data_IF_678570046932
#
_entry.id   IF_678570046932
#
_cell.length_a   1.000
_cell.length_b   1.000
_cell.length_c   1.000
_cell.angle_alpha   90.00
_cell.angle_beta   90.00
_cell.angle_gamma   90.00
#
_symmetry.space_group_name_H-M   'P 1'
#
loop_
_entity.id
_entity.type
_entity.pdbx_description
1 polymer ?
#
# COMPACT_ATOMS: atom_id res chain seq x y z
N UNK A 1 -18.90 4.16 -6.00
CA UNK A 1 -19.65 5.23 -4.64
C UNK A 1 -19.16 5.06 -3.40
N UNK A 2 -18.84 5.93 -2.56
CA UNK A 2 -18.38 5.96 -0.84
C UNK A 2 -19.00 4.19 -0.54
N UNK A 3 -20.60 4.42 -0.62
CA UNK A 3 -20.93 3.52 0.05
C UNK A 3 -20.76 1.59 -0.19
N UNK A 4 -20.47 2.11 -1.47
CA UNK A 4 -19.71 0.60 -2.38
C UNK A 4 -18.34 0.03 -1.89
N UNK A 5 -17.46 1.37 -1.54
CA UNK A 5 -16.13 0.93 -1.13
C UNK A 5 -16.42 0.71 0.24
N UNK A 6 -16.99 1.23 1.29
CA UNK A 6 -17.16 0.84 2.26
C UNK A 6 -18.06 -0.63 2.84
N UNK A 7 -18.86 -0.47 1.60
CA UNK A 7 -19.12 -2.55 1.99
C UNK A 7 -18.27 -3.80 1.08
N UNK A 8 -17.26 -2.85 0.56
CA UNK A 8 -16.03 -3.96 0.40
C UNK A 8 -15.06 -3.76 1.63
N UNK A 9 -14.81 -3.08 2.29
CA UNK A 9 -14.02 -3.03 3.92
C UNK A 9 -15.11 -3.96 4.58
N UNK A 10 -15.95 -3.86 4.53
CA UNK A 10 -17.26 -5.02 5.60
C UNK A 10 -17.11 -5.91 5.06
N UNK A 11 -17.39 -6.39 3.77
CA UNK A 11 -16.83 -7.96 3.33
C UNK A 11 -15.62 -8.36 3.91
N UNK A 12 -14.37 -7.18 3.60
CA UNK A 12 -13.32 -7.85 3.34
C UNK A 12 -13.34 -8.95 5.55
N UNK A 13 -13.45 -7.72 6.12
CA UNK A 13 -13.71 -7.44 7.60
C UNK A 13 -14.37 -8.76 8.18
N UNK A 14 -15.35 -9.25 7.39
CA UNK A 14 -16.47 -10.42 7.85
C UNK A 14 -15.98 -11.57 7.43
N UNK A 15 -15.10 -11.76 6.13
CA UNK A 15 -14.54 -12.91 5.38
C UNK A 15 -13.12 -13.02 6.19
N UNK A 16 -12.34 -11.90 6.72
CA UNK A 16 -11.28 -12.30 7.25
C UNK A 16 -11.49 -12.79 8.56
N UNK A 17 -12.62 -12.42 9.36
CA UNK A 17 -13.20 -12.80 10.78
C UNK A 17 -12.14 -13.18 11.56
N UNK A 18 -11.08 -11.96 11.71
CA UNK A 18 -9.84 -11.90 13.03
C UNK A 18 -8.85 -12.74 12.47
N UNK A 19 -8.93 -13.41 11.51
CA UNK A 19 -7.79 -14.02 11.07
C UNK A 19 -6.47 -13.69 10.74
N UNK A 20 -6.31 -12.55 10.54
CA UNK A 20 -5.38 -11.48 10.14
C UNK A 20 -5.63 -9.77 10.40
N UNK A 21 -4.76 -9.15 10.67
CA UNK A 21 -5.37 -7.71 10.43
C UNK A 21 -5.79 -7.03 9.17
N UNK A 22 -6.70 -6.13 8.96
CA UNK A 22 -7.27 -5.81 7.90
C UNK A 22 -7.40 -4.26 7.57
N UNK A 23 -6.43 -3.88 6.90
CA UNK A 23 -5.49 -2.36 6.60
C UNK A 23 -6.45 -1.73 5.18
N UNK A 24 -7.72 -0.99 5.81
CA UNK A 24 -8.70 -0.24 5.02
C UNK A 24 -7.78 0.84 4.09
N UNK A 25 -7.91 1.15 2.64
CA UNK A 25 -7.55 2.26 1.93
C UNK A 25 -8.88 2.90 2.22
N UNK A 26 -8.34 3.83 3.06
CA UNK A 26 -9.38 5.24 3.39
C UNK A 26 -9.28 7.16 2.69
N UNK A 27 -8.03 6.72 2.77
CA UNK A 27 -7.60 8.30 1.94
C UNK A 27 -7.89 9.07 0.97
N UNK A 28 -8.35 10.11 0.83
CA UNK A 28 -9.13 11.16 -0.20
C UNK A 28 -7.97 12.41 -0.43
N UNK A 29 -7.96 12.94 -1.39
CA UNK A 29 -7.57 14.10 -1.39
C UNK A 29 -8.54 16.07 -0.79
N UNK A 30 -9.59 14.99 -0.45
CA UNK A 30 -10.05 15.91 0.73
C UNK A 30 -10.24 15.20 2.30
N UNK A 31 -9.18 16.66 2.88
CA UNK A 31 -8.86 15.81 4.67
C UNK A 31 -10.74 15.73 5.10
N UNK A 32 -11.86 16.23 4.76
CA UNK A 32 -12.77 16.13 5.64
C UNK A 32 -13.25 14.58 5.14
N UNK A 33 -13.33 14.04 3.87
CA UNK A 33 -13.64 12.69 3.13
C UNK A 33 -12.80 11.78 3.93
N UNK A 34 -11.63 12.13 3.92
CA UNK A 34 -10.74 11.10 4.54
C UNK A 34 -10.93 10.75 5.70
N UNK A 35 -11.53 11.48 6.70
CA UNK A 35 -11.59 11.77 7.91
C UNK A 35 -12.77 10.73 8.38
N UNK A 36 -14.07 10.99 7.32
CA UNK A 36 -14.91 10.21 7.09
C UNK A 36 -15.10 8.78 6.82
N UNK A 37 -14.05 8.71 5.38
CA UNK A 37 -14.23 7.46 5.05
C UNK A 37 -13.05 6.76 6.34
N UNK A 38 -12.24 7.19 7.05
CA UNK A 38 -11.37 6.78 7.81
C UNK A 38 -12.09 6.23 9.33
N UNK A 39 -13.18 7.19 10.40
CA UNK A 39 -14.52 6.48 11.02
C UNK A 39 -15.22 5.56 10.40
N UNK A 40 -15.44 5.33 9.35
CA UNK A 40 -16.56 4.54 9.24
C UNK A 40 -15.63 3.22 8.77
N UNK A 41 -14.80 3.21 7.88
CA UNK A 41 -13.44 1.95 8.50
C UNK A 41 -13.29 1.60 9.57
N UNK A 42 -12.71 2.34 10.53
CA UNK A 42 -13.26 1.95 11.78
C UNK A 42 -14.28 1.10 12.42
N UNK A 43 -15.33 1.85 12.25
CA UNK A 43 -16.23 1.43 12.81
C UNK A 43 -17.13 0.31 12.17
N UNK A 44 -16.57 -0.06 10.35
CA UNK A 44 -16.46 -1.46 10.25
C UNK A 44 -15.56 -2.49 10.84
N UNK A 45 -14.82 -2.03 11.76
CA UNK A 45 -13.68 -3.31 12.12
C UNK A 45 -12.34 -3.03 11.65
N UNK A 46 -12.23 -2.69 10.65
CA UNK A 46 -10.80 -2.39 9.89
C UNK A 46 -9.51 -2.19 10.96
N UNK A 47 -8.65 -2.54 11.43
CA UNK A 47 -7.51 -2.67 12.12
C UNK A 47 -6.68 -1.68 11.87
N UNK A 48 -6.53 -1.01 10.47
CA UNK A 48 -5.77 -0.35 10.33
C UNK A 48 -5.96 0.52 9.10
N UNK A 49 -5.82 1.74 9.04
CA UNK A 49 -5.99 2.88 7.56
C UNK A 49 -4.94 3.24 6.79
N UNK A 50 -4.76 2.74 5.38
CA UNK A 50 -3.98 3.36 4.48
C UNK A 50 -4.36 4.88 3.78
N UNK A 51 -3.22 5.55 4.06
CA UNK A 51 -3.89 7.04 3.54
C UNK A 51 -3.03 7.10 2.29
N UNK A 52 -3.80 7.42 1.04
CA UNK A 52 -2.94 7.82 0.20
C UNK A 52 -2.74 9.34 0.09
N UNK A 53 -1.40 10.06 -0.63
CA UNK A 53 -1.27 11.54 -0.74
C UNK A 53 -2.38 12.12 -1.28
N UNK A 54 -2.66 13.17 -1.23
CA UNK A 54 -3.72 13.82 -1.67
C UNK A 54 -3.34 14.29 -3.21
N UNK A 55 -4.22 13.27 -3.83
CA UNK A 55 -3.83 13.20 -5.55
C UNK A 55 -4.49 14.25 -6.37
N UNK A 56 -3.79 15.39 -7.49
CA UNK A 56 -4.76 16.18 -7.86
C UNK A 56 -4.53 17.60 -7.39
N UNK A 57 -4.78 18.19 -6.38
CA UNK A 57 -4.60 19.11 -5.19
C UNK A 57 -3.30 19.48 -5.30
N UNK A 58 -2.29 18.35 -4.63
CA UNK A 58 -0.71 18.20 -4.82
C UNK A 58 -0.49 19.86 -3.61
N UNK A 59 -0.58 19.29 -2.19
CA UNK A 59 -0.40 20.11 -1.36
C UNK A 59 0.96 20.22 -1.33
N UNK A 60 1.55 20.94 -0.63
CA UNK A 60 2.64 21.29 0.27
C UNK A 60 3.19 20.63 1.30
N UNK A 61 4.54 20.31 1.67
CA UNK A 61 4.70 19.60 3.10
C UNK A 61 4.11 20.00 4.01
N UNK A 62 3.57 21.19 4.24
CA UNK A 62 3.33 21.94 5.38
C UNK A 62 1.45 21.25 5.51
N UNK A 63 1.13 21.35 4.15
CA UNK A 63 -0.28 20.99 3.93
C UNK A 63 -0.51 19.36 4.26
N UNK A 64 0.68 18.74 3.88
CA UNK A 64 0.84 17.19 3.86
C UNK A 64 0.88 16.87 5.61
N UNK A 65 1.45 17.66 6.31
CA UNK A 65 1.34 17.20 7.68
C UNK A 65 0.15 18.04 8.35
N UNK A 66 0.01 18.91 8.12
CA UNK A 66 -1.56 18.97 8.66
C UNK A 66 -2.66 18.12 8.45
N UNK A 67 -2.73 17.65 6.66
CA UNK A 67 -3.93 17.08 6.47
C UNK A 67 -3.90 15.71 7.40
N UNK A 68 -2.40 14.78 7.51
CA UNK A 68 -2.27 13.72 8.08
C UNK A 68 -2.31 13.82 9.85
N UNK A 69 -2.07 14.83 10.43
CA UNK A 69 -2.48 15.03 11.24
C UNK A 69 -3.80 15.35 12.24
N UNK A 70 -4.35 16.33 11.26
CA UNK A 70 -5.71 16.03 11.41
C UNK A 70 -6.87 15.13 11.35
N UNK A 71 -6.53 14.02 10.55
CA UNK A 71 -6.65 12.46 10.22
C UNK A 71 -7.08 11.71 11.50
N UNK A 72 -5.56 11.77 12.02
CA UNK A 72 -4.47 11.37 13.52
C UNK A 72 -5.01 11.43 14.79
N UNK A 73 -6.03 12.73 14.27
CA UNK A 73 -6.04 13.57 15.71
C UNK A 73 -7.59 13.22 15.95
N UNK A 74 -8.38 12.85 14.62
CA UNK A 74 -9.88 12.44 14.99
C UNK A 74 -10.38 11.67 14.77
N UNK A 75 -9.45 10.47 14.28
CA UNK A 75 -9.59 8.93 13.87
C UNK A 75 -8.79 8.27 15.03
N UNK A 76 -9.67 7.52 16.07
CA UNK A 76 -8.93 6.20 16.71
C UNK A 76 -8.29 5.28 16.16
N UNK A 77 -7.51 5.10 15.17
CA UNK A 77 -7.39 4.39 14.64
C UNK A 77 -5.71 4.40 13.52
N UNK A 78 -5.12 3.07 13.22
CA UNK A 78 -3.33 3.29 13.12
C UNK A 78 -3.25 3.58 12.15
N UNK A 79 -2.60 4.27 11.61
CA UNK A 79 -2.33 4.79 10.06
C UNK A 79 -1.42 4.48 9.07
N UNK A 80 -1.38 4.15 8.09
CA UNK A 80 -0.09 3.96 7.16
C UNK A 80 -0.39 5.37 6.18
N UNK A 81 0.69 6.16 5.92
CA UNK A 81 0.79 6.63 5.07
C UNK A 81 1.02 5.88 3.79
N UNK A 82 0.57 6.79 2.96
CA UNK A 82 1.08 5.66 1.15
C UNK A 82 1.56 7.06 0.48
N UNK A 83 2.66 7.09 0.18
CA UNK A 83 3.44 7.70 -0.99
C UNK A 83 3.54 7.20 -2.39
N UNK A 84 2.80 7.31 -3.46
CA UNK A 84 2.80 6.97 -4.57
C UNK A 84 3.19 8.37 -5.54
N UNK A 85 4.15 9.11 -5.94
CA UNK A 85 4.13 10.09 -6.68
C UNK A 85 3.47 10.23 -8.11
N UNK A 86 4.40 9.01 -8.90
CA UNK A 86 3.47 8.24 -10.04
C UNK A 86 2.20 8.71 -10.11
N UNK A 87 1.36 8.35 -9.40
CA UNK A 87 0.01 8.38 -9.35
C UNK A 87 -0.82 9.54 -8.94
N UNK A 88 -0.62 10.33 -7.53
CA UNK A 88 -0.84 11.40 -7.19
C UNK A 88 -0.67 12.93 -7.37
N UNK A 89 0.95 12.84 -8.42
CA UNK A 89 1.63 14.04 -8.57
C UNK A 89 1.93 14.61 -7.15
N UNK A 90 2.27 14.24 -5.92
CA UNK A 90 2.28 14.45 -4.88
C UNK A 90 3.43 13.37 -3.95
N UNK A 91 4.34 14.17 -3.33
CA UNK A 91 5.50 13.65 -2.84
C UNK A 91 5.36 13.70 -1.33
N UNK A 92 5.42 12.91 -0.28
CA UNK A 92 5.80 13.00 1.13
C UNK A 92 7.21 12.92 1.13
N UNK A 93 8.33 13.91 1.38
CA UNK A 93 9.30 14.07 1.35
C UNK A 93 9.65 13.11 2.52
N UNK A 94 11.10 12.70 3.05
CA UNK A 94 11.47 11.86 4.65
C UNK A 94 11.71 12.95 5.46
N UNK A 95 11.83 14.16 5.42
CA UNK A 95 11.91 15.09 6.24
C UNK A 95 10.06 14.75 7.06
N UNK A 96 9.49 15.13 6.05
CA UNK A 96 7.67 15.12 6.22
C UNK A 96 7.11 13.89 7.49
N UNK A 97 8.37 12.91 6.50
CA UNK A 97 7.91 11.60 7.40
C UNK A 97 8.38 11.40 8.94
N UNK A 98 9.56 11.71 9.48
CA UNK A 98 9.92 12.06 10.25
C UNK A 98 9.36 12.71 11.47
N UNK A 99 8.25 13.74 10.99
CA UNK A 99 7.80 14.62 11.70
C UNK A 99 6.31 14.06 11.75
N UNK A 100 5.31 13.52 11.01
CA UNK A 100 4.50 12.34 11.10
C UNK A 100 4.70 11.46 11.68
N UNK A 101 5.73 10.92 11.79
CA UNK A 101 6.40 9.35 12.53
C UNK A 101 6.11 9.39 14.09
N UNK A 102 6.56 11.08 14.70
CA UNK A 102 5.73 11.26 16.04
C UNK A 102 4.88 11.29 16.67
N UNK A 103 3.87 11.28 15.50
CA UNK A 103 1.98 10.97 16.48
C UNK A 103 1.91 9.63 16.48
N UNK A 104 1.03 9.10 17.56
CA UNK A 104 1.18 8.12 17.92
C UNK A 104 0.23 7.02 17.07
N UNK A 105 -1.16 7.73 16.41
CA UNK A 105 -1.58 7.16 15.59
C UNK A 105 -0.85 6.95 14.02
N UNK A 106 0.46 7.58 13.87
CA UNK A 106 0.71 7.06 12.01
C UNK A 106 2.25 6.27 12.96
N UNK A 107 1.78 5.47 12.46
CA UNK A 107 2.46 3.89 12.61
C UNK A 107 3.44 3.36 11.90
N UNK A 108 3.75 3.90 10.06
CA UNK A 108 4.37 3.67 9.33
C UNK A 108 3.82 4.24 7.61
N UNK A 109 4.52 3.37 6.86
CA UNK A 109 4.65 4.17 5.81
C UNK A 109 4.64 3.23 4.34
N UNK A 110 3.46 3.23 3.98
CA UNK A 110 3.80 2.60 2.07
C UNK A 110 5.14 3.66 1.28
N UNK A 111 5.76 2.92 0.95
CA UNK A 111 6.46 3.78 -0.11
C UNK A 111 6.67 2.94 -1.20
N UNK A 112 6.03 3.92 -2.54
CA UNK A 112 6.46 3.15 -3.74
C UNK A 112 7.71 3.80 -4.58
N UNK A 113 7.99 5.02 -4.20
CA UNK A 113 9.56 5.50 -4.77
C UNK A 113 10.85 4.47 -4.86
N UNK A 114 10.77 3.56 -5.78
CA UNK A 114 12.86 2.84 -6.28
C UNK A 114 13.55 3.75 -5.76
N UNK A 115 13.77 4.35 -5.15
CA UNK A 115 15.63 4.90 -4.22
C UNK A 115 16.16 5.09 -3.30
N UNK A 116 17.25 3.82 -3.42
CA UNK A 116 18.01 3.48 -2.10
C UNK A 116 18.32 4.47 -1.21
N UNK A 117 18.68 6.08 -1.60
CA UNK A 117 18.43 7.08 -0.55
C UNK A 117 17.71 7.12 0.79
N UNK A 118 16.38 7.52 -0.32
CA UNK A 118 15.17 7.27 0.34
C UNK A 118 14.50 6.40 1.19
N UNK A 119 15.20 5.17 0.65
CA UNK A 119 14.98 3.93 1.26
C UNK A 119 15.75 3.84 2.77
N UNK A 120 17.11 4.32 2.99
CA UNK A 120 17.66 4.62 4.13
C UNK A 120 17.76 5.53 4.53
N UNK A 121 16.93 6.52 4.43
CA UNK A 121 16.30 7.68 4.90
C UNK A 121 15.23 7.06 5.72
N UNK A 122 14.47 6.47 5.17
CA UNK A 122 13.18 6.23 6.38
C UNK A 122 13.38 4.75 7.02
N UNK A 123 14.30 4.16 6.81
CA UNK A 123 14.89 2.78 7.45
C UNK A 123 15.61 3.87 8.75
N UNK A 124 16.18 4.82 8.47
CA UNK A 124 16.89 5.48 9.75
C UNK A 124 15.99 6.30 10.70
N UNK A 125 14.94 6.68 10.10
CA UNK A 125 13.81 7.26 10.72
C UNK A 125 12.86 6.12 11.66
N UNK A 126 12.81 5.19 11.02
CA UNK A 126 12.16 3.81 11.90
C UNK A 126 12.32 3.75 12.55
N UNK A 127 14.42 3.31 12.77
CA UNK A 127 15.19 3.25 14.01
C UNK A 127 15.18 4.26 14.94
N UNK A 128 15.02 4.97 14.32
CA UNK A 128 14.88 6.06 15.46
C UNK A 128 13.55 6.62 16.24
N UNK A 129 12.58 6.09 15.78
CA UNK A 129 11.19 6.18 15.96
C UNK A 129 11.18 4.91 17.70
N UNK A 130 10.50 5.84 18.73
CA UNK A 130 10.18 5.49 20.06
C UNK A 130 9.16 4.23 19.65
N UNK A 131 8.42 4.37 19.19
CA UNK A 131 6.97 3.47 18.71
C UNK A 131 8.21 2.53 17.16
N UNK A 132 7.75 1.40 17.15
CA UNK A 132 7.85 0.62 15.75
C UNK A 132 7.46 1.01 14.68
N UNK A 133 7.85 1.92 14.10
CA UNK A 133 7.40 2.42 12.77
C UNK A 133 7.90 1.99 11.37
N UNK A 134 6.48 1.00 10.81
CA UNK A 134 6.82 0.46 10.08
C UNK A 134 6.90 0.77 8.59
N UNK A 135 7.81 0.50 7.46
CA UNK A 135 8.15 1.05 6.47
C UNK A 135 7.83 -0.89 5.67
N UNK A 136 6.23 -0.06 4.47
CA UNK A 136 6.30 -1.07 3.77
C UNK A 136 6.33 -0.30 2.60
N UNK A 137 6.99 -1.67 1.41
CA UNK A 137 7.05 -1.47 0.03
C UNK A 137 5.67 -1.11 -0.54
N UNK A 138 5.31 -0.16 -1.64
CA UNK A 138 4.16 -0.11 -2.57
C UNK A 138 4.63 -0.43 -4.15
N UNK A 139 5.69 -1.29 -3.94
CA UNK A 139 5.98 -1.60 -5.54
C UNK A 139 6.59 -3.10 -5.44
N UNK A 140 6.24 -3.90 -6.51
CA UNK A 140 6.45 -5.14 -6.65
C UNK A 140 7.92 -5.31 -7.53
N UNK A 141 8.97 -4.63 -7.89
CA UNK A 141 9.67 -4.74 -8.40
C UNK A 141 10.90 -4.60 -7.21
N UNK A 142 10.90 -3.79 -6.39
CA UNK A 142 11.32 -3.19 -5.76
C UNK A 142 11.78 -3.65 -4.14
N UNK A 143 10.49 -4.16 -3.77
CA UNK A 143 10.04 -4.90 -2.17
C UNK A 143 10.77 -5.24 -1.65
N UNK A 144 11.57 -6.55 -2.55
CA UNK A 144 12.92 -7.46 -1.74
C UNK A 144 13.90 -5.88 -1.73
N UNK A 145 14.35 -5.68 -2.48
CA UNK A 145 15.58 -4.48 -1.92
C UNK A 145 15.04 -4.10 -0.75
N UNK A 146 14.09 -3.23 -0.49
CA UNK A 146 13.52 -2.41 0.92
C UNK A 146 13.31 -3.05 1.91
N UNK A 147 12.66 -4.31 1.98
CA UNK A 147 12.80 -5.45 3.20
C UNK A 147 14.24 -5.36 3.29
N UNK A 148 15.00 -5.94 2.53
CA UNK A 148 16.74 -6.22 2.81
C UNK A 148 17.43 -5.02 3.71
N UNK A 149 17.15 -3.84 2.82
CA UNK A 149 17.36 -2.70 3.46
C UNK A 149 16.82 -2.36 4.75
N UNK A 150 16.06 -2.97 5.64
CA UNK A 150 15.88 -2.93 7.18
C UNK A 150 13.87 -2.55 6.62
N UNK A 151 13.19 -2.42 5.77
CA UNK A 151 11.68 -2.92 5.73
C UNK A 151 11.39 -3.80 6.20
N UNK A 152 9.37 -3.62 6.46
CA UNK A 152 8.91 -4.78 7.51
C UNK A 152 8.10 -5.84 6.09
N UNK A 153 7.98 -5.28 4.76
CA UNK A 153 6.83 -6.11 4.28
C UNK A 153 6.61 -5.27 2.60
N UNK A 154 5.50 -5.59 2.36
CA UNK A 154 5.32 -4.89 1.15
C UNK A 154 3.77 -5.20 1.03
N UNK A 155 2.81 -3.83 0.08
CA UNK A 155 1.67 -4.08 -0.03
C UNK A 155 1.16 -4.17 -1.44
N UNK A 156 1.87 -5.85 -2.12
CA UNK A 156 1.93 -6.10 -3.50
C UNK A 156 0.81 -6.06 -4.61
N UNK A 157 0.91 -5.69 -5.71
CA UNK A 157 -0.41 -6.04 -6.74
C UNK A 157 -0.02 -7.73 -7.27
N UNK A 158 1.19 -8.48 -7.34
CA UNK A 158 1.05 -9.98 -7.32
C UNK A 158 0.82 -10.36 -6.40
N UNK A 159 0.34 -10.15 -5.06
CA UNK A 159 0.37 -10.55 -4.10
C UNK A 159 -1.61 -10.98 -3.97
N UNK A 160 -1.91 -10.13 -4.86
CA UNK A 160 -3.57 -10.95 -5.75
C UNK A 160 -3.85 -11.86 -6.67
N UNK A 161 -2.02 -12.52 -6.85
CA UNK A 161 -2.02 -13.73 -8.20
C UNK A 161 -1.32 -15.05 -7.24
N UNK A 162 -0.19 -14.70 -6.45
CA UNK A 162 0.85 -15.19 -5.93
C UNK A 162 0.63 -14.93 -4.45
N UNK A 163 -0.23 -14.70 -3.91
CA UNK A 163 0.29 -14.29 -2.38
C UNK A 163 1.16 -15.35 -1.26
N UNK A 164 0.87 -16.87 -1.72
CA UNK A 164 1.89 -17.46 -1.17
C UNK A 164 3.22 -17.15 -1.17
N UNK A 165 3.62 -17.01 -2.58
CA UNK A 165 5.20 -16.83 -2.76
C UNK A 165 5.95 -15.55 -2.34
N UNK A 166 4.43 -14.58 -2.79
CA UNK A 166 5.32 -12.97 -1.90
C UNK A 166 5.31 -13.37 -0.50
N UNK A 167 4.25 -14.07 0.18
CA UNK A 167 4.26 -14.48 1.96
C UNK A 167 5.51 -14.90 2.07
N UNK A 168 5.95 -16.13 1.38
CA UNK A 168 7.38 -16.61 1.62
C UNK A 168 8.69 -16.12 1.36
N UNK A 169 9.03 -15.09 0.72
CA UNK A 169 9.48 -14.39 0.13
C UNK A 169 9.67 -13.33 1.53
N UNK A 170 8.87 -12.57 1.54
CA UNK A 170 8.46 -11.76 3.06
C UNK A 170 9.47 -12.47 3.74
N UNK A 171 8.62 -13.63 4.49
CA UNK A 171 9.39 -14.57 5.84
C UNK A 171 10.64 -15.08 5.75
N UNK A 172 10.84 -15.41 4.23
CA UNK A 172 12.30 -16.11 4.33
C UNK A 172 13.86 -14.96 4.31
N UNK A 173 13.03 -13.40 4.18
CA UNK A 173 13.83 -12.12 4.30
C UNK A 173 14.15 -12.00 5.85
N UNK A 174 13.21 -11.61 6.86
CA UNK A 174 12.98 -11.87 7.85
C UNK A 174 13.30 -12.59 8.77
N UNK A 175 13.43 -14.24 8.43
CA UNK A 175 13.87 -15.53 9.06
C UNK A 175 15.72 -15.24 8.46
N UNK A 176 16.35 -14.26 7.92
CA UNK A 176 17.56 -13.76 7.18
C UNK A 176 18.22 -14.62 6.07
N UNK A 177 17.15 -15.61 5.71
CA UNK A 177 17.77 -16.73 4.34
C UNK A 177 17.04 -15.81 3.20
N UNK A 178 18.22 -14.93 2.81
CA UNK A 178 18.28 -13.89 1.87
C UNK A 178 18.44 -14.70 0.48
N UNK A 179 19.45 -15.89 0.62
CA UNK A 179 19.48 -16.22 -0.92
C UNK A 179 18.60 -16.98 -1.31
N UNK A 180 17.56 -18.10 -0.63
CA UNK A 180 16.03 -18.67 -0.63
C UNK A 180 15.40 -17.80 -1.50
N UNK A 181 15.11 -16.53 -0.47
CA UNK A 181 14.06 -15.52 -0.60
C UNK A 181 14.48 -15.08 -2.04
N UNK A 182 15.51 -14.66 -2.64
CA UNK A 182 15.55 -14.41 -3.93
C UNK A 182 15.58 -15.46 -5.16
N UNK A 183 16.15 -16.49 -5.11
CA UNK A 183 15.82 -17.38 -5.61
C UNK A 183 13.93 -17.87 -6.02
N UNK A 184 13.28 -17.74 -5.07
CA UNK A 184 11.85 -17.63 -5.20
C UNK A 184 11.27 -16.17 -5.75
N UNK A 185 11.75 -14.80 -5.91
CA UNK A 185 12.07 -13.89 -6.44
C UNK A 185 12.38 -13.86 -8.02
N UNK A 186 13.41 -14.00 -8.45
CA UNK A 186 13.46 -14.30 -9.47
C UNK A 186 13.01 -14.93 -10.28
N UNK A 187 11.80 -16.20 -9.83
CA UNK A 187 10.97 -17.13 -10.77
C UNK A 187 9.90 -15.93 -11.47
N UNK A 188 9.63 -14.45 -10.26
CA UNK A 188 8.54 -14.08 -10.86
C UNK A 188 8.65 -12.06 -11.26
N UNK A 189 9.86 -11.95 -11.68
CA UNK A 189 10.49 -10.88 -12.42
C UNK A 189 9.40 -10.47 -13.36
N UNK A 190 9.51 -11.42 -14.58
CA UNK A 190 8.97 -11.24 -15.52
C UNK A 190 6.97 -10.96 -15.13
N UNK A 191 6.29 -11.74 -13.94
CA UNK A 191 5.05 -11.13 -13.42
C UNK A 191 5.13 -10.00 -13.01
N UNK A 192 6.23 -9.41 -12.37
CA UNK A 192 5.95 -7.83 -11.98
C UNK A 192 5.84 -7.26 -13.17
N UNK A 193 6.57 -7.04 -14.00
CA UNK A 193 7.02 -6.46 -15.09
C UNK A 193 5.57 -6.34 -15.88
N UNK A 194 4.64 -7.59 -16.56
CA UNK A 194 3.88 -7.67 -17.12
C UNK A 194 2.17 -6.98 -16.09
N UNK A 195 2.38 -7.11 -14.77
CA UNK A 195 1.60 -6.58 -13.99
C UNK A 195 1.31 -5.07 -14.36
N UNK A 196 2.28 -4.45 -15.14
CA UNK A 196 2.28 -2.99 -14.64
C UNK A 196 2.51 -2.43 -16.32
N UNK A 197 2.02 -3.75 -17.34
CA UNK A 197 2.55 -3.31 -19.06
C UNK A 197 0.57 -2.40 -19.17
N UNK A 198 0.21 -2.47 -18.89
CA UNK A 198 -1.28 -1.41 -18.27
C UNK A 198 -1.21 -1.01 -17.13
N UNK A 199 -1.99 0.31 -16.82
CA UNK A 199 -2.45 1.04 -15.28
C UNK A 199 -3.01 -0.18 -14.57
N UNK A 200 -2.20 -0.81 -14.03
CA UNK A 200 -3.36 -1.11 -12.32
C UNK A 200 -4.32 -0.48 -12.08
N UNK A 201 -5.34 -1.53 -11.90
CA UNK A 201 -5.44 -2.85 -11.85
C UNK A 201 -6.08 -3.32 -13.18
N UNK A 202 -5.98 -2.90 -14.42
CA UNK A 202 -6.03 -3.70 -15.51
C UNK A 202 -5.54 -4.89 -15.95
N UNK A 203 -4.35 -5.10 -15.93
CA UNK A 203 -3.30 -6.38 -15.86
C UNK A 203 -3.67 -7.86 -14.86
N UNK A 204 -3.88 -6.74 -13.66
CA UNK A 204 -3.94 -8.08 -12.62
C UNK A 204 -5.76 -8.70 -12.28
N UNK A 205 -6.33 -7.70 -13.16
CA UNK A 205 -7.80 -8.17 -12.91
C UNK A 205 -7.84 -9.43 -13.65
N UNK A 206 -7.20 -8.66 -15.13
CA UNK A 206 -7.48 -10.24 -16.26
C UNK A 206 -6.69 -11.39 -16.17
N UNK A 207 -5.52 -11.55 -15.20
CA UNK A 207 -5.11 -12.83 -15.00
C UNK A 207 -5.67 -13.26 -13.81
N UNK A 208 -6.46 -12.64 -13.15
CA UNK A 208 -8.00 -13.09 -12.19
C UNK A 208 -8.64 -13.63 -12.67
N UNK A 209 -9.18 -13.30 -13.92
CA UNK A 209 -10.59 -13.23 -14.60
C UNK A 209 -9.59 -14.87 -14.91
N UNK A 210 -9.00 -15.02 -15.87
CA UNK A 210 -7.94 -15.96 -16.48
C UNK A 210 -8.11 -17.28 -15.29
N UNK A 211 -8.00 -17.51 -14.27
CA UNK A 211 -7.83 -18.19 -13.48
C UNK A 211 -9.38 -18.40 -12.66
N UNK A 212 -10.12 -17.55 -13.13
CA UNK A 212 -11.79 -17.71 -13.30
C UNK A 212 -11.96 -17.21 -11.96
N UNK A 213 -11.61 -16.35 -10.93
CA UNK A 213 -11.66 -15.79 -9.68
C UNK A 213 -12.65 -14.75 -9.34
N UNK A 214 -13.03 -14.24 -10.81
CA UNK A 214 -13.57 -12.62 -11.21
C UNK A 214 -14.31 -12.60 -12.61
N UNK A 215 -14.96 -11.92 -12.87
CA UNK A 215 -15.58 -11.89 -14.64
C UNK A 215 -14.44 -10.98 -15.02
N UNK A 216 -14.09 -10.73 -16.36
CA UNK A 216 -13.80 -9.51 -17.42
C UNK A 216 -13.92 -8.41 -16.91
N UNK A 217 -14.63 -7.45 -15.93
CA UNK A 217 -15.29 -6.02 -16.12
C UNK A 217 -14.20 -5.61 -15.20
N UNK A 218 -14.41 -4.15 -15.67
CA UNK A 218 -13.77 -2.96 -15.02
C UNK A 218 -14.59 -1.58 -15.33
N UNK A 219 -14.85 -0.50 -14.73
CA UNK A 219 -15.86 0.46 -14.70
C UNK A 219 -14.91 1.54 -15.51
N UNK A 220 -15.43 2.16 -16.17
CA UNK A 220 -14.66 3.50 -16.72
C UNK A 220 -14.38 4.38 -15.34
N UNK A 221 -12.99 5.18 -16.17
CA UNK A 221 -12.48 5.82 -17.10
C UNK A 221 -11.40 4.08 -17.19
N UNK A 222 -11.57 2.93 -16.77
CA UNK A 222 -10.57 2.29 -17.15
C UNK A 222 -11.24 0.99 -17.87
N UNK A 223 -10.34 0.66 -18.83
CA UNK A 223 -11.10 -0.63 -19.86
C UNK A 223 -10.56 -2.43 -19.34
N UNK A 224 -10.94 -2.99 -20.31
CA UNK A 224 -10.26 -4.74 -19.93
C UNK A 224 -9.01 -4.43 -20.96
N UNK A 225 -7.83 -5.45 -20.51
CA UNK A 225 -6.71 -5.26 -20.99
C UNK A 225 -6.83 -5.61 -22.45
N UNK A 226 -6.08 -4.27 -22.87
CA UNK A 226 -5.72 -4.66 -24.98
C UNK A 226 -5.16 -5.90 -25.32
N UNK A 227 -5.93 -6.40 -26.03
CA UNK A 227 -5.64 -7.44 -26.91
C UNK A 227 -4.88 -8.06 -27.20
N UNK A 228 -3.69 -7.32 -28.06
CA UNK A 228 -2.35 -7.41 -28.05
C UNK A 228 -1.49 -7.71 -26.79
N UNK A 229 -1.92 -7.82 -25.58
CA UNK A 229 -1.59 -8.06 -24.45
C UNK A 229 -1.63 -9.33 -24.16
N UNK A 230 -2.40 -9.72 -24.15
CA UNK A 230 -3.16 -11.21 -23.81
C UNK A 230 -2.87 -12.58 -24.57
N UNK A 231 -1.76 -12.60 -25.20
CA UNK A 231 -0.84 -13.59 -25.43
C UNK A 231 -0.12 -14.08 -24.72
#
# INVERSE_FOLDING_TARGET
>A
TVDEHLKVIEHTVKCVNGRIPVIAGSGSNSTAQAIETTTESQRIGADFSLLVTPYYNRPNQKGLIEHYIKIADECNINQILYNVPSRTGCDILPETVEILSKHQNIIGIKEAVNNQKRINELVEISKQSQEDFLIFSGDDESFFNLITSGGHGVISVAANVIPKSISDICKLIIEERIEEANEINKKYQNLYDLLFIESNPIPVKWILFKMGFIQNSLRLPLVNLDKKFEE
#
